data_IF_147007205634
#
_entry.id   IF_147007205634
#
_cell.length_a   1.000
_cell.length_b   1.000
_cell.length_c   1.000
_cell.angle_alpha   90.00
_cell.angle_beta   90.00
_cell.angle_gamma   90.00
#
_symmetry.space_group_name_H-M   'P 1'
#
loop_
_entity.id
_entity.type
_entity.pdbx_description
1 polymer ?
#
# COMPACT_ATOMS: atom_id res chain seq x y z
N UNK A 1 1.79 16.26 -23.71
CA UNK A 1 1.31 16.79 -21.78
C UNK A 1 1.44 14.90 -21.30
N UNK A 2 2.56 15.32 -20.13
CA UNK A 2 2.43 14.09 -19.40
C UNK A 2 1.19 13.57 -18.41
N UNK A 3 0.66 12.41 -18.65
CA UNK A 3 -0.53 11.80 -17.52
C UNK A 3 -0.62 12.50 -16.39
N UNK A 4 -1.53 12.61 -15.84
CA UNK A 4 -1.26 13.04 -14.29
C UNK A 4 -1.17 11.99 -13.38
N UNK A 5 -0.01 11.78 -12.23
CA UNK A 5 0.35 11.00 -11.24
C UNK A 5 -0.76 11.10 -10.37
N UNK A 6 -1.20 9.92 -9.49
CA UNK A 6 -1.93 9.80 -8.27
C UNK A 6 -1.20 10.20 -7.08
N UNK A 7 -0.99 11.72 -6.50
CA UNK A 7 -0.67 12.28 -5.54
C UNK A 7 -0.60 11.16 -4.48
N UNK A 8 -1.53 10.53 -3.77
CA UNK A 8 -1.52 9.45 -2.50
C UNK A 8 -0.58 8.18 -3.10
N UNK A 9 -0.04 8.32 -4.22
CA UNK A 9 0.63 7.59 -4.26
C UNK A 9 2.11 7.62 -4.71
N UNK A 10 2.35 8.92 -4.69
CA UNK A 10 3.87 9.87 -4.30
C UNK A 10 4.01 9.90 -3.37
N UNK A 11 4.79 8.80 -2.15
CA UNK A 11 5.43 8.26 -1.55
C UNK A 11 6.03 7.04 -1.43
N UNK A 12 7.05 7.24 -1.46
CA UNK A 12 8.20 5.98 -1.66
C UNK A 12 7.55 4.65 -0.46
N UNK A 13 7.11 5.46 0.76
CA UNK A 13 6.59 3.90 1.39
C UNK A 13 5.03 3.98 0.81
N UNK A 14 4.57 4.38 0.65
CA UNK A 14 3.00 4.05 0.11
C UNK A 14 3.33 3.35 -1.33
N UNK A 15 3.78 3.91 -2.03
CA UNK A 15 4.22 3.43 -2.83
C UNK A 15 4.67 2.02 -2.98
N UNK A 16 5.76 1.88 -2.10
CA UNK A 16 6.51 0.14 -1.91
C UNK A 16 5.50 -0.60 -0.70
N UNK A 17 4.22 -0.39 -0.31
CA UNK A 17 3.04 -1.29 0.44
C UNK A 17 2.36 -1.70 -0.57
N UNK A 18 1.86 -0.72 -1.64
CA UNK A 18 1.03 -1.07 -2.54
C UNK A 18 1.53 -1.53 -3.56
N UNK A 19 2.85 -1.66 -3.68
CA UNK A 19 3.55 -2.73 -4.98
C UNK A 19 3.57 -4.08 -4.35
N UNK A 20 3.41 -4.17 -2.98
CA UNK A 20 3.95 -5.26 -2.20
C UNK A 20 2.45 -6.43 -2.30
N UNK A 21 1.43 -5.34 -1.74
CA UNK A 21 -0.34 -5.83 -1.82
C UNK A 21 -0.49 -6.07 -3.06
N UNK A 22 -0.38 -5.69 -4.37
CA UNK A 22 -0.85 -5.55 -5.35
C UNK A 22 -0.44 -7.12 -6.26
N UNK A 23 0.79 -8.00 -5.04
CA UNK A 23 1.60 -9.03 -5.83
C UNK A 23 1.13 -10.09 -4.83
N UNK A 24 0.34 -10.20 -3.86
CA UNK A 24 0.04 -10.96 -2.98
C UNK A 24 -1.43 -11.05 -2.79
N UNK A 25 -2.37 -11.85 -1.91
CA UNK A 25 -3.48 -11.65 -1.82
C UNK A 25 -3.77 -10.78 -0.33
N UNK A 26 -2.96 -11.11 0.58
CA UNK A 26 -2.71 -9.91 2.00
C UNK A 26 -1.44 -10.31 2.29
N UNK A 27 -1.13 -8.95 3.57
CA UNK A 27 0.05 -9.29 3.99
C UNK A 27 -0.23 -8.56 5.53
N UNK A 28 0.91 -9.42 6.40
CA UNK A 28 0.29 -8.62 7.89
C UNK A 28 1.44 -7.65 8.24
N UNK A 29 1.00 -6.67 8.99
CA UNK A 29 2.17 -5.37 9.37
C UNK A 29 3.41 -5.95 9.73
N UNK A 30 4.00 -6.73 10.53
CA UNK A 30 4.85 -7.07 10.45
C UNK A 30 6.06 -7.70 9.36
N UNK A 31 5.20 -8.29 8.16
CA UNK A 31 5.62 -8.53 6.82
C UNK A 31 5.96 -7.02 6.17
N UNK A 32 5.31 -6.20 5.93
CA UNK A 32 5.63 -4.97 5.22
C UNK A 32 6.10 -3.82 6.18
N UNK A 33 6.67 -4.12 7.26
CA UNK A 33 7.54 -3.38 7.94
C UNK A 33 8.96 -3.77 7.69
N UNK A 34 9.13 -4.97 7.11
CA UNK A 34 10.27 -5.70 7.45
C UNK A 34 10.51 -5.82 6.10
N UNK A 35 9.57 -5.38 4.99
CA UNK A 35 9.71 -5.63 3.07
C UNK A 35 10.34 -3.93 2.86
N UNK A 36 9.72 -3.26 3.84
CA UNK A 36 10.12 -1.63 3.55
C UNK A 36 11.30 -1.50 4.32
N UNK A 37 11.21 -1.77 5.39
CA UNK A 37 12.28 -1.50 6.67
C UNK A 37 11.58 0.17 7.22
N UNK A 38 10.84 0.64 7.45
CA UNK A 38 10.16 1.53 7.99
C UNK A 38 9.75 1.60 9.04
N UNK A 39 10.12 2.25 10.42
CA UNK A 39 9.27 2.25 11.56
C UNK A 39 7.78 2.15 11.69
N UNK A 40 7.54 1.26 12.56
CA UNK A 40 5.95 1.16 12.98
C UNK A 40 5.54 2.08 13.17
N UNK A 41 5.42 3.59 13.65
CA UNK A 41 5.23 4.51 13.97
C UNK A 41 4.54 4.96 12.36
N UNK A 42 5.86 4.97 11.01
CA UNK A 42 5.60 5.59 10.03
C UNK A 42 4.43 4.53 9.00
N UNK A 43 4.60 3.30 9.39
CA UNK A 43 3.91 2.93 8.27
C UNK A 43 2.53 2.63 8.68
N UNK A 44 2.56 2.63 10.19
CA UNK A 44 1.26 2.99 10.76
C UNK A 44 0.23 4.44 10.25
N UNK A 45 1.34 5.30 9.97
CA UNK A 45 0.44 7.11 9.64
C UNK A 45 0.34 6.16 8.24
N UNK A 46 1.04 5.64 7.11
CA UNK A 46 0.26 5.49 5.69
C UNK A 46 -0.41 4.37 5.49
N UNK A 47 -0.59 3.35 6.15
CA UNK A 47 -1.62 2.37 5.88
C UNK A 47 -2.82 3.38 6.10
N UNK A 48 -2.79 3.88 7.28
CA UNK A 48 -4.42 4.54 8.15
C UNK A 48 -4.53 6.08 6.22
N UNK A 49 -3.75 5.90 5.63
CA UNK A 49 -3.77 7.09 4.42
C UNK A 49 -4.35 6.16 3.03
N UNK A 50 -3.99 5.26 3.38
CA UNK A 50 -4.30 4.30 2.57
C UNK A 50 -5.52 3.26 2.19
N UNK A 51 -5.66 3.94 3.74
CA UNK A 51 -7.05 2.51 4.14
C UNK A 51 -8.38 3.90 3.75
N UNK A 52 -8.07 5.23 4.40
CA UNK A 52 -9.16 6.28 4.32
C UNK A 52 -9.09 6.90 2.91
N UNK A 53 -8.47 6.40 2.50
CA UNK A 53 -8.43 6.28 0.41
C UNK A 53 -9.60 5.38 -0.11
N UNK A 54 -9.23 4.42 0.85
CA UNK A 54 -10.32 2.88 0.24
C UNK A 54 -9.65 2.28 -0.74
N UNK A 55 -8.07 2.48 -0.75
CA UNK A 55 -7.36 1.75 -1.13
C UNK A 55 -6.74 0.52 -0.76
N UNK A 56 -6.77 0.04 0.30
CA UNK A 56 -6.65 -0.99 1.25
C UNK A 56 -7.71 -1.12 2.48
N UNK A 57 -8.04 -2.60 2.79
CA UNK A 57 -8.72 -2.56 3.98
C UNK A 57 -7.31 -3.40 4.42
N UNK A 58 -7.92 -2.78 5.97
CA UNK A 58 -7.06 -3.39 7.36
C UNK A 58 -7.89 -4.49 8.11
N UNK A 59 -7.43 -5.33 8.68
CA UNK A 59 -8.23 -6.06 9.89
C UNK A 59 -6.97 -6.55 10.78
N UNK A 60 -7.95 -6.06 11.35
CA UNK A 60 -7.27 -6.12 13.27
C UNK A 60 -7.76 -7.25 13.51
N UNK A 61 -6.95 -8.37 14.09
CA UNK A 61 -7.52 -9.84 14.57
C UNK A 61 -6.99 -10.18 15.11
N UNK A 62 -6.49 -11.13 15.50
CA UNK A 62 -5.46 -11.98 16.17
C UNK A 62 -4.81 -13.60 15.47
N UNK A 63 -3.76 -14.46 15.37
CA UNK A 63 -2.86 -15.00 15.06
C UNK A 63 -2.93 -15.60 16.35
N UNK A 64 -3.69 -16.49 16.79
CA UNK A 64 -4.05 -17.15 18.06
C UNK A 64 -4.14 -16.51 18.97
N UNK A 65 -3.21 -16.53 19.99
CA UNK A 65 -2.88 -15.62 21.13
C UNK A 65 -2.19 -13.78 21.16
N UNK A 66 -1.47 -13.81 19.64
CA UNK A 66 -1.05 -12.39 19.38
C UNK A 66 -1.77 -11.70 18.03
N UNK A 67 -2.05 -10.47 18.77
CA UNK A 67 -3.05 -9.25 17.78
C UNK A 67 -1.97 -9.17 16.53
N UNK A 68 -2.38 -9.19 15.57
CA UNK A 68 -2.43 -9.43 13.90
C UNK A 68 -3.00 -8.48 13.04
N UNK A 69 -2.52 -7.49 12.40
CA UNK A 69 -2.93 -6.38 11.46
C UNK A 69 -2.63 -7.21 9.86
N UNK A 70 -3.55 -7.56 9.62
CA UNK A 70 -3.48 -7.86 8.19
C UNK A 70 -3.88 -6.11 6.94
N UNK A 71 -3.54 -6.15 6.16
CA UNK A 71 -3.51 -5.66 5.13
C UNK A 71 -4.26 -6.21 3.80
N UNK A 72 -4.90 -5.84 3.01
CA UNK A 72 -5.07 -5.92 1.89
C UNK A 72 -5.74 -4.82 0.51
N UNK A 73 -5.17 -4.92 -0.38
CA UNK A 73 -5.54 -4.60 -1.43
C UNK A 73 -6.66 -4.49 -2.10
N UNK A 74 -7.68 -3.27 -2.18
CA UNK A 74 -9.00 -3.47 -2.79
C UNK A 74 -9.07 -3.31 -4.07
N UNK A 75 -9.83 -3.57 -4.98
CA UNK A 75 -9.94 -3.26 -6.31
C UNK A 75 -10.01 -2.66 -7.06
N UNK A 76 -10.33 -0.96 -6.13
CA UNK A 76 -10.22 0.55 -6.27
C UNK A 76 -8.59 1.23 -6.10
N UNK A 77 -7.89 0.41 -5.08
CA UNK A 77 -6.47 0.23 -5.03
C UNK A 77 -5.89 -0.19 -5.93
N UNK A 78 -6.22 -1.38 -6.07
CA UNK A 78 -5.43 -1.72 -7.39
C UNK A 78 -5.46 -1.40 -9.38
N UNK A 79 -6.61 -0.54 -9.03
CA UNK A 79 -6.63 0.02 -10.38
C UNK A 79 -6.23 1.26 -10.53
N UNK A 80 -5.92 2.16 -9.24
CA UNK A 80 -5.26 3.40 -9.12
C UNK A 80 -3.70 2.98 -9.25
N UNK A 81 -3.56 2.14 -8.73
CA UNK A 81 -2.09 1.58 -8.38
C UNK A 81 -1.76 1.26 -10.24
N UNK A 82 -2.38 0.42 -11.06
CA UNK A 82 -2.12 0.20 -12.37
C UNK A 82 -1.79 1.23 -12.94
N UNK A 83 -3.15 2.20 -13.10
CA UNK A 83 -3.12 3.83 -13.76
C UNK A 83 -1.85 4.60 -13.23
N UNK A 84 -1.67 4.58 -11.88
CA UNK A 84 -0.11 5.44 -11.56
C UNK A 84 0.92 4.95 -12.48
N UNK A 85 1.27 3.36 -12.39
CA UNK A 85 2.48 3.09 -12.61
C UNK A 85 2.08 2.85 -14.18
N UNK A 86 1.47 2.82 -14.75
CA UNK A 86 1.75 2.81 -16.22
C UNK A 86 1.46 4.56 -16.83
N UNK A 87 1.01 5.85 -15.87
CA UNK A 87 1.57 7.08 -16.10
C UNK A 87 2.78 7.13 -15.95
N UNK A 88 3.73 6.47 -14.92
CA UNK A 88 4.84 6.78 -14.81
C UNK A 88 6.21 6.05 -15.70
N UNK A 89 5.39 5.22 -16.16
CA UNK A 89 5.95 4.57 -17.66
C UNK A 89 6.39 5.70 -18.82
N UNK A 90 5.02 6.72 -18.63
CA UNK A 90 5.66 7.54 -19.93
C UNK A 90 6.37 9.02 -19.62
N UNK A 91 6.67 8.91 -17.81
CA UNK A 91 7.62 9.56 -17.45
C UNK A 91 9.32 9.33 -17.72
N UNK A 92 9.52 7.66 -17.78
CA UNK A 92 10.59 7.15 -18.46
C UNK A 92 11.02 6.64 -19.33
N UNK A 93 10.81 7.20 -20.17
CA UNK A 93 11.35 7.20 -21.77
C UNK A 93 12.10 8.33 -22.13
#
# INVERSE_FOLDING_TARGET
MLPKLDPLLHSELRLAVMSILAGVEDADFTYLKKQTGATSGNLSVQIDKLSAAGYITVDKGFKGKVPCTTCKITPAGLDAFEKDVNALKEYLI
#
